data_IF_860934418458
#
_entry.id   IF_860934418458
#
_cell.length_a   1.000
_cell.length_b   1.000
_cell.length_c   1.000
_cell.angle_alpha   90.00
_cell.angle_beta   90.00
_cell.angle_gamma   90.00
#
_symmetry.space_group_name_H-M   'P 1'
#
loop_
_entity.id
_entity.type
_entity.pdbx_description
1 polymer ?
#
# COMPACT_ATOMS: atom_id res chain seq x y z
N UNK A 1 11.89 -18.16 -23.47
CA UNK A 1 11.62 -18.41 -22.51
C UNK A 1 10.57 -18.25 -21.58
N UNK A 2 9.38 -17.99 -22.39
CA UNK A 2 8.25 -17.36 -22.31
C UNK A 2 6.84 -18.32 -23.08
N UNK A 3 7.41 -18.01 -24.18
CA UNK A 3 6.76 -18.66 -25.54
C UNK A 3 6.13 -20.68 -25.11
N UNK A 4 6.97 -21.13 -24.47
CA UNK A 4 7.21 -22.42 -24.03
C UNK A 4 5.78 -22.92 -23.14
N UNK A 5 5.72 -22.25 -22.76
CA UNK A 5 3.90 -22.63 -22.18
C UNK A 5 3.10 -21.87 -22.67
N UNK A 6 1.76 -22.66 -22.82
CA UNK A 6 0.83 -22.02 -24.27
C UNK A 6 -0.03 -21.08 -23.62
N UNK A 7 0.19 -21.37 -21.93
CA UNK A 7 -0.77 -20.80 -21.15
C UNK A 7 -0.20 -19.18 -20.62
N UNK A 8 0.56 -18.70 -21.14
CA UNK A 8 1.28 -17.54 -20.78
C UNK A 8 0.40 -16.15 -20.88
N UNK A 9 -0.32 -17.12 -22.32
CA UNK A 9 -1.00 -15.50 -22.58
C UNK A 9 -2.54 -15.73 -21.33
N UNK A 10 -3.37 -16.95 -22.03
CA UNK A 10 -4.88 -17.51 -21.08
C UNK A 10 -4.38 -16.98 -19.58
N UNK A 11 -4.38 -16.02 -19.11
CA UNK A 11 -4.99 -16.03 -17.77
C UNK A 11 -6.70 -14.95 -17.84
N UNK A 12 -7.26 -16.05 -17.61
CA UNK A 12 -8.48 -15.93 -17.30
C UNK A 12 -8.45 -15.09 -15.63
N UNK A 13 -8.43 -13.84 -15.55
CA UNK A 13 -8.51 -13.36 -13.97
C UNK A 13 -9.62 -12.97 -13.64
N UNK A 14 -10.13 -13.83 -12.70
CA UNK A 14 -11.67 -13.71 -12.14
C UNK A 14 -11.45 -12.87 -11.19
N UNK A 15 -11.53 -11.59 -11.40
CA UNK A 15 -11.42 -10.21 -10.72
C UNK A 15 -11.73 -10.45 -8.91
N UNK A 16 -13.11 -11.08 -9.08
CA UNK A 16 -14.18 -11.21 -7.62
C UNK A 16 -13.17 -12.26 -6.99
N UNK A 17 -13.49 -13.09 -7.37
CA UNK A 17 -11.93 -14.38 -6.82
C UNK A 17 -10.76 -13.49 -5.94
N UNK A 18 -9.90 -13.13 -6.99
CA UNK A 18 -8.51 -12.26 -6.78
C UNK A 18 -8.60 -10.93 -5.44
N UNK A 19 -9.93 -10.54 -5.96
CA UNK A 19 -10.46 -9.24 -4.82
C UNK A 19 -10.59 -9.88 -3.37
N UNK A 20 -11.58 -11.06 -3.54
CA UNK A 20 -12.07 -11.50 -1.96
C UNK A 20 -10.68 -12.44 -1.66
N UNK A 21 -9.25 -12.86 -2.31
CA UNK A 21 -8.26 -13.05 -2.03
C UNK A 21 -7.33 -12.03 -1.14
N UNK A 22 -7.87 -10.91 -1.57
CA UNK A 22 -6.79 -9.62 -1.08
C UNK A 22 -5.63 -9.21 -1.50
N UNK A 23 -5.71 -10.22 -2.95
CA UNK A 23 -4.77 -9.65 -4.38
C UNK A 23 -4.99 -8.67 -5.44
N UNK A 24 -5.94 -8.13 -5.16
CA UNK A 24 -5.83 -6.84 -5.51
C UNK A 24 -5.90 -5.48 -4.57
N UNK A 25 -5.51 -4.45 -5.27
CA UNK A 25 -5.34 -3.19 -4.84
C UNK A 25 -6.56 -2.68 -4.24
N UNK A 26 -7.01 -2.26 -2.92
CA UNK A 26 -8.05 -1.57 -2.60
C UNK A 26 -8.38 -0.37 -3.56
N UNK A 27 -9.77 0.02 -3.89
CA UNK A 27 -10.32 0.94 -5.01
C UNK A 27 -10.01 2.33 -4.34
N UNK A 28 -10.58 3.88 -4.29
CA UNK A 28 -10.35 4.86 -3.92
C UNK A 28 -11.25 5.05 -2.79
N UNK A 29 -12.53 4.44 -3.15
CA UNK A 29 -14.10 4.16 -1.94
C UNK A 29 -13.30 3.22 -1.15
N UNK A 30 -13.12 2.01 -1.49
CA UNK A 30 -12.59 1.20 -0.44
C UNK A 30 -11.64 2.00 1.13
N UNK A 31 -10.54 2.63 0.00
CA UNK A 31 -9.35 3.34 1.03
C UNK A 31 -9.97 4.50 1.66
N UNK A 32 -10.47 5.28 1.22
CA UNK A 32 -11.86 6.11 1.68
C UNK A 32 -12.28 5.93 2.75
N UNK A 33 -13.07 4.58 3.40
CA UNK A 33 -13.64 3.98 4.12
C UNK A 33 -12.67 3.54 5.22
N UNK A 34 -11.44 2.99 4.38
CA UNK A 34 -10.44 2.31 5.57
C UNK A 34 -10.25 3.20 6.37
N UNK A 35 -9.35 4.29 5.54
CA UNK A 35 -8.19 5.68 6.72
C UNK A 35 -9.95 6.26 7.33
N UNK A 36 -11.21 6.45 6.98
CA UNK A 36 -11.93 7.10 8.27
C UNK A 36 -11.88 6.02 9.28
N UNK A 37 -12.32 4.53 9.09
CA UNK A 37 -12.08 3.47 9.93
C UNK A 37 -10.59 3.54 10.66
N UNK A 38 -9.97 3.70 10.25
CA UNK A 38 -8.59 4.41 11.24
C UNK A 38 -8.52 5.65 11.99
N UNK A 39 -9.21 6.50 11.52
CA UNK A 39 -9.38 7.43 12.26
C UNK A 39 -8.76 8.83 11.79
N UNK A 40 -8.17 8.97 10.80
CA UNK A 40 -7.96 9.51 9.85
C UNK A 40 -8.83 10.94 9.45
N UNK A 41 -8.26 12.01 10.20
CA UNK A 41 -9.45 12.98 10.27
C UNK A 41 -9.62 13.97 8.59
N UNK A 42 -10.80 14.35 8.17
CA UNK A 42 -10.90 14.99 6.82
C UNK A 42 -10.00 16.07 6.63
N UNK A 43 -9.28 16.95 6.81
CA UNK A 43 -7.89 17.71 7.16
C UNK A 43 -6.64 17.08 6.83
N UNK A 44 -6.79 15.65 6.82
CA UNK A 44 -5.53 14.97 6.90
C UNK A 44 -4.94 15.04 5.47
N UNK A 45 -3.85 15.69 5.38
CA UNK A 45 -2.92 15.30 3.76
C UNK A 45 -2.48 14.30 3.12
N UNK A 46 -3.19 14.27 1.95
CA UNK A 46 -3.08 12.23 1.38
C UNK A 46 -2.19 12.76 0.41
N UNK A 47 -0.97 11.98 0.42
CA UNK A 47 -0.10 11.80 -1.08
C UNK A 47 -0.85 10.42 -1.38
N UNK A 48 -0.65 10.86 -2.64
CA UNK A 48 -1.03 9.35 -3.43
C UNK A 48 -0.23 9.01 -4.55
N UNK A 49 1.01 7.82 -3.97
CA UNK A 49 1.86 7.13 -4.69
C UNK A 49 1.17 6.06 -5.31
N UNK A 50 0.87 6.59 -6.26
CA UNK A 50 0.36 5.79 -7.50
C UNK A 50 0.22 6.24 -9.25
N UNK A 51 0.14 5.34 -9.82
CA UNK A 51 0.34 5.54 -11.33
C UNK A 51 -0.53 6.13 -11.76
N UNK A 52 -1.02 6.57 -12.97
CA UNK A 52 -2.54 6.61 -13.66
C UNK A 52 -3.68 5.93 -12.22
N UNK A 53 -4.80 6.24 -12.32
CA UNK A 53 -5.78 5.69 -11.12
C UNK A 53 -6.78 5.39 -12.44
N UNK A 54 -7.45 4.14 -12.33
CA UNK A 54 -8.23 3.75 -13.53
C UNK A 54 -9.47 4.10 -12.82
N UNK A 55 -10.02 4.95 -14.32
CA UNK A 55 -11.11 6.03 -14.17
C UNK A 55 -11.04 7.58 -13.88
N UNK A 56 -9.36 7.43 -13.34
CA UNK A 56 -9.31 9.16 -13.09
C UNK A 56 -9.98 9.57 -12.28
N UNK A 57 -10.10 11.43 -12.33
CA UNK A 57 -10.83 11.80 -11.64
C UNK A 57 -11.97 11.00 -10.56
N UNK A 58 -12.72 10.20 -11.80
CA UNK A 58 -13.67 10.38 -11.85
C UNK A 58 -14.10 8.82 -10.36
N UNK A 59 -12.91 8.35 -10.48
CA UNK A 59 -13.25 7.30 -9.60
C UNK A 59 -12.24 7.98 -8.05
N UNK A 60 -11.37 9.14 -7.78
CA UNK A 60 -10.72 9.38 -7.32
C UNK A 60 -11.71 10.70 -6.53
N UNK A 61 -13.36 11.00 -6.89
CA UNK A 61 -13.91 12.00 -6.35
C UNK A 61 -14.52 11.00 -4.83
N UNK A 62 -14.60 10.12 -4.47
CA UNK A 62 -15.48 9.26 -3.14
C UNK A 62 -14.21 10.02 -1.82
N UNK A 63 -12.44 9.39 -2.50
CA UNK A 63 -11.94 9.83 -1.49
C UNK A 63 -11.22 11.37 -1.38
N UNK A 64 -11.56 12.22 -2.26
CA UNK A 64 -11.47 13.75 -2.23
C UNK A 64 -12.85 14.22 -1.55
N UNK A 65 -13.64 13.62 -1.71
CA UNK A 65 -14.66 14.17 -0.70
C UNK A 65 -14.56 13.78 0.54
N UNK A 66 -14.35 12.21 1.04
CA UNK A 66 -13.88 12.27 2.43
C UNK A 66 -12.26 12.98 2.64
N UNK A 67 -11.66 13.69 2.21
CA UNK A 67 -10.24 13.94 2.51
C UNK A 67 -10.03 14.91 1.19
N UNK A 68 -10.00 16.19 1.15
CA UNK A 68 -9.75 17.02 0.49
C UNK A 68 -8.47 17.76 0.36
N UNK A 69 -7.45 17.50 0.75
CA UNK A 69 -6.48 17.59 0.76
C UNK A 69 -5.45 16.66 0.07
N UNK A 70 -5.88 15.95 -1.05
CA UNK A 70 -5.29 15.31 -2.29
C UNK A 70 -3.91 15.58 -2.97
N UNK A 71 -2.56 15.29 -3.04
CA UNK A 71 -1.63 15.70 -3.67
C UNK A 71 -1.42 13.97 -4.45
N UNK A 72 -0.56 14.64 -5.16
CA UNK A 72 -0.21 13.82 -6.27
C UNK A 72 1.54 13.91 -6.75
N UNK A 73 2.24 13.22 -7.57
CA UNK A 73 3.67 13.92 -7.90
C UNK A 73 3.68 14.91 -8.59
N UNK A 74 2.82 14.91 -9.39
CA UNK A 74 2.12 15.93 -10.84
C UNK A 74 2.20 17.28 -9.99
N UNK A 75 2.03 17.33 -8.64
CA UNK A 75 1.66 18.51 -8.05
C UNK A 75 2.75 19.13 -7.01
N UNK A 76 3.81 18.28 -6.88
CA UNK A 76 5.33 18.38 -6.02
C UNK A 76 5.91 19.76 -6.65
N UNK A 77 6.32 19.70 -7.92
CA UNK A 77 6.74 20.61 -8.43
C UNK A 77 6.14 21.31 -9.38
N UNK A 78 7.23 22.62 -9.96
CA UNK A 78 6.30 23.40 -11.19
C UNK A 78 6.54 22.37 -12.36
N UNK A 79 6.06 22.89 -13.60
CA UNK A 79 5.54 21.86 -14.25
C UNK A 79 6.92 21.73 -15.40
N UNK A 80 7.31 23.04 -15.76
CA UNK A 80 8.65 22.73 -16.29
C UNK A 80 9.80 21.84 -15.56
N UNK A 81 10.12 22.25 -14.32
CA UNK A 81 10.93 21.13 -13.44
C UNK A 81 10.69 19.91 -13.81
N UNK A 82 9.16 19.27 -13.44
CA UNK A 82 8.69 18.07 -13.83
C UNK A 82 8.17 17.57 -14.68
N UNK A 83 8.90 18.12 -15.94
CA UNK A 83 8.27 17.96 -17.70
C UNK A 83 9.74 17.09 -17.86
N UNK A 84 11.20 17.56 -16.79
CA UNK A 84 12.40 16.34 -16.96
C UNK A 84 12.43 15.18 -16.92
N UNK A 85 11.48 14.81 -15.73
CA UNK A 85 11.19 13.57 -15.25
C UNK A 85 9.47 12.81 -16.04
N UNK A 86 9.19 13.37 -16.25
CA UNK A 86 7.56 12.64 -17.13
C UNK A 86 7.94 11.65 -18.05
N UNK A 87 9.35 11.53 -18.56
CA UNK A 87 9.41 10.78 -19.08
C UNK A 87 10.17 9.07 -18.92
N UNK A 88 11.04 9.45 -17.63
CA UNK A 88 11.49 8.62 -16.92
C UNK A 88 10.40 7.95 -15.33
N UNK A 89 9.79 6.87 -15.96
CA UNK A 89 9.03 6.34 -14.81
C UNK A 89 9.63 5.81 -13.70
N UNK A 90 11.06 5.74 -14.04
CA UNK A 90 11.57 5.27 -12.69
C UNK A 90 11.97 6.81 -11.73
N UNK A 91 12.50 7.91 -12.34
CA UNK A 91 12.67 8.97 -11.75
C UNK A 91 10.89 9.52 -11.39
N UNK A 92 9.55 9.37 -11.68
CA UNK A 92 8.60 9.61 -11.03
C UNK A 92 8.67 8.82 -10.18
N UNK A 93 8.81 7.83 -10.15
CA UNK A 93 8.74 6.49 -8.73
C UNK A 93 9.61 6.84 -8.09
N UNK A 94 10.69 7.63 -8.23
CA UNK A 94 11.57 8.44 -6.78
C UNK A 94 10.68 9.47 -6.21
N UNK A 95 10.37 10.17 -6.89
CA UNK A 95 9.41 11.02 -6.50
C UNK A 95 8.38 10.66 -5.26
N UNK A 96 7.56 9.33 -6.01
CA UNK A 96 6.82 9.04 -4.80
C UNK A 96 7.42 7.99 -3.71
N UNK A 97 8.45 7.66 -4.01
CA UNK A 97 9.69 7.25 -2.78
C UNK A 97 9.88 7.76 -1.90
N UNK A 98 10.14 9.10 -1.88
CA UNK A 98 11.02 10.69 -1.59
C UNK A 98 9.81 10.46 -0.25
N UNK A 99 8.29 11.19 -0.59
CA UNK A 99 7.28 11.46 0.15
C UNK A 99 6.72 10.67 0.77
N UNK A 100 6.62 9.11 0.11
CA UNK A 100 6.11 8.07 1.18
C UNK A 100 6.97 7.76 1.88
N UNK A 101 8.46 7.73 2.20
CA UNK A 101 9.16 7.62 3.01
C UNK A 101 9.37 8.61 4.41
N UNK A 102 9.33 9.86 3.80
CA UNK A 102 9.36 10.57 4.68
C UNK A 102 7.73 11.23 5.12
N UNK A 103 6.80 10.94 5.03
CA UNK A 103 5.56 11.12 5.98
C UNK A 103 4.98 10.26 6.79
N UNK A 104 4.18 11.20 7.80
CA UNK A 104 3.81 10.31 9.26
C UNK A 104 3.70 9.08 9.37
N UNK A 105 2.70 8.81 7.79
CA UNK A 105 2.30 7.16 7.97
C UNK A 105 2.42 7.05 6.19
N UNK A 106 2.32 5.49 6.29
CA UNK A 106 2.77 4.90 5.02
C UNK A 106 1.42 3.74 5.05
N UNK A 107 0.57 3.77 4.16
CA UNK A 107 -0.44 2.82 4.20
C UNK A 107 -0.59 2.45 2.46
N UNK A 108 -0.36 0.90 2.44
CA UNK A 108 -0.02 0.37 1.25
C UNK A 108 -1.42 0.23 0.96
N UNK A 109 -1.85 0.08 -0.14
CA UNK A 109 -2.83 -0.22 -0.68
C UNK A 109 -3.36 -1.99 -1.42
N UNK A 110 -1.64 -2.24 -1.52
CA UNK A 110 -1.07 -2.85 -2.31
C UNK A 110 -0.24 -3.86 -2.06
N UNK A 111 0.93 -5.04 -1.58
CA UNK A 111 1.78 -5.42 -1.47
C UNK A 111 2.66 -5.43 -2.77
N UNK A 112 3.10 -4.32 -3.59
CA UNK A 112 3.67 -4.45 -4.51
C UNK A 112 5.17 -4.19 -4.13
N UNK A 113 6.71 -4.44 -4.81
CA UNK A 113 7.83 -3.76 -5.22
C UNK A 113 8.00 -2.63 -4.34
N UNK A 114 7.14 -1.50 -4.35
CA UNK A 114 7.40 0.24 -3.94
C UNK A 114 6.73 -0.25 -2.46
N UNK A 115 6.22 -0.65 -2.34
CA UNK A 115 5.38 -0.41 -0.60
C UNK A 115 6.25 -1.82 0.21
N UNK A 116 7.18 -2.28 -0.71
CA UNK A 116 8.15 -3.15 0.20
C UNK A 116 9.72 -2.27 0.84
N UNK A 117 10.02 -2.00 -0.27
CA UNK A 117 11.19 -0.86 -0.50
C UNK A 117 10.79 0.43 0.87
N UNK A 118 9.40 0.93 0.44
CA UNK A 118 9.12 2.71 1.43
C UNK A 118 9.29 1.70 2.70
N UNK A 119 8.50 0.84 2.88
CA UNK A 119 8.67 -0.02 4.28
C UNK A 119 9.88 -0.14 4.91
N UNK A 120 10.89 -1.11 4.19
CA UNK A 120 11.77 -1.32 4.30
C UNK A 120 12.68 -0.49 4.83
N UNK A 121 13.00 0.70 3.94
CA UNK A 121 13.09 1.77 4.27
C UNK A 121 13.33 2.99 5.58
N UNK A 122 11.51 2.45 5.98
CA UNK A 122 11.30 3.46 6.82
C UNK A 122 11.61 2.64 8.30
N UNK A 123 11.43 1.19 8.07
CA UNK A 123 12.24 0.22 9.11
C UNK A 123 13.49 0.78 9.51
N UNK A 124 14.85 0.87 8.50
CA UNK A 124 16.03 1.26 8.25
C UNK A 124 15.93 2.64 9.08
N UNK A 125 15.17 3.29 8.86
CA UNK A 125 15.06 5.26 9.29
C UNK A 125 14.52 5.35 10.52
N UNK A 126 14.59 4.12 11.66
CA UNK A 126 14.17 4.47 12.76
C UNK A 126 12.78 4.04 13.27
N UNK A 127 12.11 3.01 12.22
CA UNK A 127 11.12 2.40 12.21
C UNK A 127 10.07 3.35 11.97
N UNK A 128 9.62 4.52 11.31
CA UNK A 128 8.28 5.25 11.34
C UNK A 128 7.08 4.62 10.23
N UNK A 129 5.77 4.93 11.27
CA UNK A 129 4.57 4.08 10.91
C UNK A 129 4.29 3.99 9.63
N UNK A 130 4.25 2.48 9.72
CA UNK A 130 3.59 1.66 8.48
C UNK A 130 2.36 0.73 8.86
N UNK A 131 1.77 1.15 8.21
CA UNK A 131 0.71 0.37 8.43
C UNK A 131 -0.25 -0.51 7.54
N UNK A 132 0.28 -2.04 7.72
CA UNK A 132 -0.01 -2.60 7.10
C UNK A 132 -1.58 -3.51 7.47
N UNK A 133 -2.56 -3.39 5.91
CA UNK A 133 -3.30 -3.46 5.60
C UNK A 133 -3.50 -5.25 5.64
N UNK A 134 -4.13 -5.95 6.34
CA UNK A 134 -4.97 -7.30 6.12
C UNK A 134 -6.15 -7.59 4.99
N UNK A 135 -5.65 -7.02 3.67
CA UNK A 135 -6.43 -6.71 2.46
C UNK A 135 -7.46 -8.02 2.42
N UNK A 136 -7.41 -9.43 2.84
CA UNK A 136 -8.46 -10.52 2.46
C UNK A 136 -9.26 -10.27 3.33
N UNK A 137 -9.09 -10.04 4.75
CA UNK A 137 -9.66 -9.57 5.97
C UNK A 137 -10.90 -8.19 5.74
N UNK A 138 -10.32 -7.11 5.06
CA UNK A 138 -11.05 -5.86 4.41
C UNK A 138 -11.64 -6.35 3.94
N UNK A 139 -11.31 -6.81 2.85
CA UNK A 139 -12.38 -6.83 1.43
C UNK A 139 -14.04 -7.84 2.34
N UNK A 140 -13.81 -8.97 2.92
CA UNK A 140 -15.04 -8.86 3.15
C UNK A 140 -15.83 -8.09 4.45
N UNK A 141 -15.00 -7.48 5.18
CA UNK A 141 -15.64 -6.40 6.27
C UNK A 141 -16.14 -4.92 5.33
N UNK A 142 -15.51 -4.58 4.08
CA UNK A 142 -15.85 -3.84 2.98
C UNK A 142 -17.14 -4.30 2.55
N UNK A 143 -17.62 -5.61 2.29
CA UNK A 143 -18.38 -6.12 1.47
C UNK A 143 -19.94 -6.52 2.78
N UNK A 144 -19.38 -7.05 3.95
CA UNK A 144 -20.48 -6.42 4.73
C UNK A 144 -20.70 -5.50 5.26
N UNK A 145 -19.80 -4.34 4.91
CA UNK A 145 -20.52 -3.29 5.70
C UNK A 145 -21.70 -1.87 4.39
N UNK A 146 -20.99 -2.47 3.03
CA UNK A 146 -21.36 -1.95 2.00
C UNK A 146 -22.94 -3.06 1.47
N UNK A 147 -22.92 -3.80 2.12
CA UNK A 147 -24.27 -4.61 2.28
C UNK A 147 -25.02 -3.98 2.93
N UNK A 148 -25.07 -3.21 3.95
CA UNK A 148 -25.41 -3.13 5.35
C UNK A 148 -25.58 -3.80 6.64
N UNK A 149 -25.31 -5.17 6.29
CA UNK A 149 -25.11 -6.30 7.21
C UNK A 149 -24.09 -5.84 8.73
N UNK A 150 -23.37 -4.62 8.60
CA UNK A 150 -22.82 -4.08 9.90
C UNK A 150 -23.02 -2.61 9.74
N UNK A 151 -23.00 -2.26 10.90
CA UNK A 151 -23.04 -0.63 11.32
C UNK A 151 -21.24 -0.14 10.60
N UNK A 152 -21.79 1.08 10.81
CA UNK A 152 -19.96 1.79 10.51
C UNK A 152 -19.68 1.29 12.02
N UNK A 153 -19.62 2.11 13.33
CA UNK A 153 -19.03 1.60 14.49
C UNK A 153 -18.66 0.17 14.43
N UNK A 154 -19.15 -0.90 14.15
CA UNK A 154 -18.70 -2.49 13.71
C UNK A 154 -17.48 -2.65 12.77
N UNK A 155 -17.79 -1.95 11.54
CA UNK A 155 -17.05 -1.98 10.66
C UNK A 155 -15.89 -1.40 11.53
N UNK A 156 -15.75 0.17 11.38
CA UNK A 156 -14.17 0.94 12.24
C UNK A 156 -13.99 -0.11 13.04
N UNK A 157 -14.19 -0.38 14.20
CA UNK A 157 -14.20 -1.19 15.33
C UNK A 157 -13.24 -2.62 14.27
N UNK A 158 -13.65 -3.40 14.22
CA UNK A 158 -12.88 -4.25 13.05
C UNK A 158 -12.06 -4.42 12.20
N UNK A 159 -11.77 -2.71 11.83
CA UNK A 159 -10.45 -2.61 10.73
C UNK A 159 -9.73 -2.09 11.76
N UNK A 160 -9.55 -1.29 12.62
CA UNK A 160 -8.99 -1.10 13.96
C UNK A 160 -8.09 -2.51 14.48
N UNK A 161 -9.47 -3.37 15.08
CA UNK A 161 -8.71 -4.48 15.79
C UNK A 161 -7.90 -5.10 14.31
N UNK A 162 -8.14 -5.18 13.20
CA UNK A 162 -7.43 -6.16 12.28
C UNK A 162 -6.12 -5.43 11.76
N UNK A 163 -5.55 -4.07 12.37
CA UNK A 163 -4.65 -3.07 12.29
C UNK A 163 -3.63 -3.62 13.96
N UNK A 164 -4.40 -3.82 14.89
CA UNK A 164 -3.22 -3.70 16.17
C UNK A 164 -1.92 -4.40 16.26
N UNK A 165 -2.02 -5.38 15.47
CA UNK A 165 -0.85 -6.25 15.41
C UNK A 165 0.22 -5.98 13.87
N UNK A 166 -0.01 -5.34 12.97
CA UNK A 166 0.34 -4.92 11.63
C UNK A 166 0.74 -3.77 11.23
N UNK A 167 1.53 -3.32 12.55
CA UNK A 167 1.97 -1.61 12.30
C UNK A 167 3.58 -2.26 12.88
N UNK A 168 4.25 -1.95 11.69
CA UNK A 168 6.26 -2.53 10.68
C UNK A 168 6.42 -2.03 12.10
N UNK A 169 6.53 -3.53 12.94
CA UNK A 169 7.68 -3.36 13.72
C UNK A 169 9.12 -3.85 13.25
N UNK A 170 9.98 -4.02 14.30
CA UNK A 170 11.39 -4.48 13.73
C UNK A 170 11.21 -6.26 13.83
N UNK A 171 11.41 -6.80 13.12
CA UNK A 171 10.93 -8.79 12.62
C UNK A 171 12.68 -8.82 12.00
N UNK A 172 12.59 -10.19 12.57
CA UNK A 172 13.47 -11.09 11.23
C UNK A 172 13.02 -11.45 9.92
N UNK A 173 14.06 -11.12 9.02
CA UNK A 173 13.56 -11.55 7.77
C UNK A 173 12.95 -13.30 7.93
N UNK A 174 12.06 -12.95 6.63
CA UNK A 174 11.13 -14.48 6.71
C UNK A 174 12.23 -15.41 5.39
N UNK A 175 12.79 -16.46 6.57
CA UNK A 175 13.61 -17.62 5.11
C UNK A 175 12.51 -18.43 4.93
N UNK A 176 12.44 -18.52 3.90
CA UNK A 176 11.25 -20.16 3.19
C UNK A 176 12.36 -20.78 2.31
N UNK A 177 13.10 -21.86 2.89
CA UNK A 177 13.57 -22.75 2.28
C UNK A 177 13.27 -23.47 1.27
N UNK A 178 12.24 -23.54 0.55
CA UNK A 178 12.13 -24.28 -0.73
C UNK A 178 11.32 -22.89 -1.44
N UNK A 179 11.54 -21.72 -1.14
CA UNK A 179 11.05 -20.57 -2.05
C UNK A 179 12.16 -19.17 -1.86
N UNK A 180 13.28 -19.95 -1.72
CA UNK A 180 14.07 -18.08 -2.21
C UNK A 180 14.09 -17.01 -2.72
N UNK A 181 12.98 -17.00 -3.80
CA UNK A 181 12.65 -16.17 -4.59
C UNK A 181 11.37 -15.18 -3.74
N UNK A 182 10.72 -16.13 -2.81
CA UNK A 182 9.91 -15.05 -2.45
C UNK A 182 9.99 -14.81 -0.84
N UNK A 183 11.54 -14.87 -0.12
CA UNK A 183 11.92 -14.14 0.99
C UNK A 183 11.77 -12.79 1.19
N UNK A 184 12.40 -12.03 2.30
CA UNK A 184 12.07 -10.63 1.89
C UNK A 184 14.03 -10.80 1.57
N UNK A 185 13.91 -9.58 0.42
CA UNK A 185 15.23 -9.20 0.12
C UNK A 185 15.41 -8.39 1.24
N UNK A 186 16.83 -7.60 1.21
CA UNK A 186 17.11 -6.35 1.93
C UNK A 186 16.82 -5.22 2.25
N UNK A 187 16.51 -4.57 1.07
CA UNK A 187 15.68 -3.35 0.87
C UNK A 187 13.99 -3.43 1.49
N UNK A 188 13.42 -4.51 1.41
CA UNK A 188 12.15 -4.96 2.10
C UNK A 188 12.36 -4.89 3.58
N UNK A 189 13.36 -5.85 4.10
CA UNK A 189 13.51 -5.91 5.52
C UNK A 189 15.09 -5.83 6.00
N UNK A 190 16.19 -4.36 5.91
CA UNK A 190 17.06 -4.54 6.37
C UNK A 190 17.26 -4.72 7.93
N UNK A 191 16.84 -5.11 8.65
CA UNK A 191 16.72 -5.55 9.87
C UNK A 191 17.92 -6.14 10.77
N UNK A 192 18.17 -7.33 9.78
CA UNK A 192 19.01 -8.44 10.31
C UNK A 192 20.51 -8.06 10.07
N UNK A 193 21.00 -6.58 9.20
CA UNK A 193 22.49 -6.51 8.85
C UNK A 193 22.15 -4.77 9.46
N UNK A 194 21.44 -4.48 10.60
CA UNK A 194 21.72 -3.56 11.50
C UNK A 194 22.59 -4.20 12.50
N UNK A 195 23.83 -3.20 12.97
CA UNK A 195 24.88 -3.54 13.78
C UNK A 195 24.72 -3.73 14.99
N UNK A 196 23.55 -3.16 15.37
CA UNK A 196 22.75 -3.56 16.72
C UNK A 196 21.30 -4.38 16.90
N UNK A 197 21.27 -5.31 15.72
CA UNK A 197 20.49 -6.19 15.77
C UNK A 197 20.79 -7.35 17.09
N UNK A 198 20.21 -7.28 17.96
CA UNK A 198 20.12 -8.81 18.64
C UNK A 198 18.50 -9.61 18.33
N UNK A 199 17.86 -9.38 17.99
CA UNK A 199 16.60 -9.85 17.77
C UNK A 199 16.87 -11.15 17.02
N UNK A 200 17.13 -11.15 15.74
CA UNK A 200 17.62 -12.44 14.68
C UNK A 200 19.13 -12.96 15.07
N UNK A 201 19.88 -13.04 16.29
CA UNK A 201 20.98 -13.43 16.34
C UNK A 201 20.86 -15.50 16.51
#
# INVERSE_FOLDING_TARGET
MRYAYPWWRDKEIDSQTKRLQGLCPLTPEETSLVLKALGFQKDALIYIAAGEIYGGEKRLEPLRAAFPRLVRKEMLLDSEVLRQFQNHSSQMAALDFLVSTASDAFIPTFDGNMAKLVEGHRRFLGFRRSVMLDRQKLVGLLDLYTNKTISWDNFASSVREARKNRVAQPSCRRKLENRPKEEDYFYANPHECLANSSLCS
#
